data_IF_932784789178
#
_entry.id   IF_932784789178
#
_cell.length_a   1.000
_cell.length_b   1.000
_cell.length_c   1.000
_cell.angle_alpha   90.00
_cell.angle_beta   90.00
_cell.angle_gamma   90.00
#
_symmetry.space_group_name_H-M   'P 1'
#
loop_
_entity.id
_entity.type
_entity.pdbx_description
1 polymer ?
#
# COMPACT_ATOMS: atom_id res chain seq x y z
N UNK A 1 -174.42 -105.31 -102.86
CA UNK A 1 -174.43 -105.13 -104.00
C UNK A 1 -175.12 -103.65 -104.53
N UNK A 2 -174.36 -103.31 -105.64
CA UNK A 2 -174.93 -101.97 -106.74
C UNK A 2 -174.99 -100.79 -106.10
N UNK A 3 -174.09 -99.57 -106.81
CA UNK A 3 -174.63 -98.39 -106.70
C UNK A 3 -175.88 -97.75 -107.77
N UNK A 4 -176.36 -96.93 -108.14
CA UNK A 4 -175.31 -96.07 -108.95
C UNK A 4 -176.07 -94.47 -108.08
N UNK A 5 -174.97 -93.25 -108.39
CA UNK A 5 -174.88 -92.28 -109.13
C UNK A 5 -176.18 -91.49 -109.13
N UNK A 6 -175.30 -90.15 -108.41
CA UNK A 6 -175.81 -88.69 -108.87
C UNK A 6 -174.71 -87.67 -109.55
N UNK A 7 -174.76 -86.62 -109.84
CA UNK A 7 -173.41 -85.97 -111.39
C UNK A 7 -173.81 -84.61 -111.50
N UNK A 8 -172.67 -83.75 -110.79
CA UNK A 8 -172.73 -82.26 -111.49
C UNK A 8 -171.17 -81.93 -112.02
N UNK A 9 -171.37 -80.70 -113.03
CA UNK A 9 -170.27 -80.86 -114.04
C UNK A 9 -169.34 -79.68 -113.47
N UNK A 10 -167.95 -79.68 -113.51
CA UNK A 10 -167.00 -78.90 -113.46
C UNK A 10 -166.18 -77.99 -114.86
N UNK A 11 -166.44 -77.01 -114.67
CA UNK A 11 -165.96 -76.16 -115.70
C UNK A 11 -164.67 -75.56 -115.82
N UNK A 12 -164.19 -75.29 -117.14
CA UNK A 12 -163.17 -74.65 -117.18
C UNK A 12 -162.86 -73.47 -117.79
N UNK A 13 -162.41 -72.29 -117.89
CA UNK A 13 -162.60 -70.97 -118.49
C UNK A 13 -161.02 -70.16 -118.46
N UNK A 14 -161.28 -69.29 -118.92
CA UNK A 14 -160.23 -68.16 -118.85
C UNK A 14 -158.73 -68.63 -119.86
N UNK A 15 -158.56 -70.02 -120.68
CA UNK A 15 -157.50 -70.83 -120.84
C UNK A 15 -156.58 -69.79 -121.83
N UNK A 16 -155.45 -69.26 -121.16
CA UNK A 16 -154.24 -68.16 -121.69
C UNK A 16 -153.32 -69.06 -121.88
N UNK A 17 -152.61 -69.19 -122.98
CA UNK A 17 -151.58 -70.05 -123.81
C UNK A 17 -150.36 -69.20 -124.03
N UNK A 18 -149.18 -69.70 -123.25
CA UNK A 18 -148.25 -68.49 -123.48
C UNK A 18 -147.03 -69.65 -123.78
N UNK A 19 -145.73 -69.10 -124.58
CA UNK A 19 -144.65 -69.71 -124.94
C UNK A 19 -144.01 -70.71 -123.76
N UNK A 20 -144.56 -70.23 -122.58
CA UNK A 20 -144.31 -71.29 -121.64
C UNK A 20 -144.52 -72.35 -120.50
N UNK A 21 -145.81 -72.21 -121.22
CA UNK A 21 -146.74 -72.88 -120.80
C UNK A 21 -148.65 -72.45 -120.13
N UNK A 22 -149.40 -73.29 -120.26
CA UNK A 22 -150.90 -72.37 -120.05
C UNK A 22 -151.36 -72.66 -118.40
N UNK A 23 -152.09 -71.59 -118.09
CA UNK A 23 -152.91 -71.20 -117.15
C UNK A 23 -154.42 -71.38 -117.74
N UNK A 24 -155.21 -71.63 -116.50
CA UNK A 24 -156.45 -72.12 -116.96
C UNK A 24 -157.26 -71.81 -115.55
N UNK A 25 -158.44 -71.29 -115.22
CA UNK A 25 -159.05 -71.32 -114.09
C UNK A 25 -159.75 -72.46 -113.88
N UNK A 26 -159.96 -73.41 -113.45
CA UNK A 26 -160.97 -74.60 -112.77
C UNK A 26 -162.11 -74.15 -111.81
N UNK A 27 -162.80 -73.89 -112.46
CA UNK A 27 -164.18 -73.70 -111.47
C UNK A 27 -164.58 -74.94 -111.07
N UNK A 28 -164.47 -75.42 -110.20
CA UNK A 28 -164.93 -76.81 -109.41
C UNK A 28 -166.37 -77.06 -109.03
N UNK A 29 -166.82 -75.40 -108.43
CA UNK A 29 -168.36 -75.33 -107.85
C UNK A 29 -168.60 -73.73 -108.40
N UNK A 30 -169.53 -72.92 -108.67
CA UNK A 30 -169.68 -71.96 -108.54
C UNK A 30 -169.58 -71.75 -107.09
N UNK A 31 -169.03 -69.88 -106.78
CA UNK A 31 -169.01 -69.52 -105.55
C UNK A 31 -170.49 -69.30 -104.92
N UNK A 32 -170.74 -69.88 -104.11
CA UNK A 32 -171.93 -70.29 -103.04
C UNK A 32 -172.40 -69.11 -102.67
N UNK A 33 -171.50 -67.73 -102.89
CA UNK A 33 -171.73 -66.42 -102.14
C UNK A 33 -172.48 -64.98 -103.45
N UNK A 34 -173.36 -65.09 -103.54
CA UNK A 34 -173.39 -63.87 -104.91
C UNK A 34 -173.57 -62.41 -104.06
N UNK A 35 -172.40 -62.55 -103.55
CA UNK A 35 -171.90 -61.12 -103.29
C UNK A 35 -170.54 -60.19 -103.02
N UNK A 36 -169.76 -59.16 -103.79
CA UNK A 36 -168.22 -59.51 -103.11
C UNK A 36 -168.12 -58.95 -101.82
N UNK A 37 -166.76 -59.83 -101.74
CA UNK A 37 -166.08 -59.34 -100.32
C UNK A 37 -165.70 -57.76 -100.05
N UNK A 38 -166.36 -57.13 -98.80
CA UNK A 38 -166.69 -55.69 -98.89
C UNK A 38 -164.49 -55.65 -98.44
N UNK A 39 -163.84 -54.33 -98.64
CA UNK A 39 -162.82 -54.11 -98.27
C UNK A 39 -162.57 -54.22 -96.63
N UNK A 40 -161.22 -54.37 -96.33
CA UNK A 40 -161.39 -54.33 -95.02
C UNK A 40 -160.73 -52.99 -94.08
N UNK A 41 -161.94 -52.92 -93.15
CA UNK A 41 -161.43 -52.04 -92.78
C UNK A 41 -160.27 -51.50 -92.44
N UNK A 42 -159.67 -50.36 -93.13
CA UNK A 42 -158.56 -49.69 -92.28
C UNK A 42 -158.03 -48.81 -91.63
N UNK A 43 -157.25 -50.21 -91.23
CA UNK A 43 -156.89 -49.27 -89.57
C UNK A 43 -156.32 -47.99 -90.03
N UNK A 44 -155.68 -46.86 -89.28
CA UNK A 44 -154.94 -45.80 -89.53
C UNK A 44 -153.45 -46.13 -90.59
N UNK A 45 -153.78 -46.28 -91.26
CA UNK A 45 -152.53 -46.66 -92.22
C UNK A 45 -151.09 -46.17 -91.18
N UNK A 46 -150.26 -46.96 -91.01
CA UNK A 46 -149.02 -46.81 -89.77
C UNK A 46 -148.66 -45.67 -90.31
N UNK A 47 -148.54 -44.65 -89.65
CA UNK A 47 -147.58 -43.22 -90.00
C UNK A 47 -146.30 -43.67 -90.38
N UNK A 48 -145.85 -43.43 -92.01
CA UNK A 48 -144.58 -43.88 -92.59
C UNK A 48 -143.69 -43.68 -92.11
N UNK A 49 -142.91 -44.36 -91.24
CA UNK A 49 -141.95 -43.64 -90.21
C UNK A 49 -140.78 -42.91 -91.28
N UNK A 50 -140.61 -41.42 -90.50
CA UNK A 50 -139.79 -40.41 -91.35
C UNK A 50 -138.35 -41.10 -91.39
N UNK A 51 -137.64 -40.57 -92.35
CA UNK A 51 -136.48 -40.77 -92.92
C UNK A 51 -135.57 -40.41 -91.02
N UNK A 52 -135.96 -39.23 -90.41
CA UNK A 52 -135.37 -38.73 -89.39
C UNK A 52 -135.27 -39.49 -88.09
N UNK A 53 -136.86 -39.84 -88.45
CA UNK A 53 -137.19 -41.24 -86.86
C UNK A 53 -136.88 -42.32 -86.75
N UNK A 54 -136.41 -42.87 -88.45
CA UNK A 54 -135.69 -44.03 -88.58
C UNK A 54 -134.15 -43.93 -87.84
N UNK A 55 -133.51 -42.64 -88.62
CA UNK A 55 -131.74 -42.56 -87.84
C UNK A 55 -132.10 -42.40 -86.78
N UNK A 56 -132.54 -41.70 -86.32
CA UNK A 56 -132.88 -41.36 -84.71
C UNK A 56 -132.84 -43.22 -83.84
N UNK A 57 -133.89 -43.89 -84.38
CA UNK A 57 -133.95 -44.87 -83.96
C UNK A 57 -132.34 -45.97 -84.16
N UNK A 58 -132.03 -45.60 -85.75
CA UNK A 58 -130.47 -46.29 -85.30
C UNK A 58 -129.50 -46.04 -84.71
N UNK A 59 -129.22 -44.44 -84.12
CA UNK A 59 -128.27 -43.89 -83.69
C UNK A 59 -128.30 -44.68 -82.23
N UNK A 60 -129.99 -44.50 -81.74
CA UNK A 60 -130.20 -44.99 -80.40
C UNK A 60 -129.84 -46.20 -80.02
N UNK A 61 -130.04 -47.24 -81.82
CA UNK A 61 -129.72 -48.58 -81.10
C UNK A 61 -127.95 -48.72 -81.19
N UNK A 62 -127.63 -47.88 -81.62
CA UNK A 62 -125.97 -47.41 -81.99
C UNK A 62 -125.56 -46.97 -80.56
N UNK A 63 -125.76 -46.02 -79.41
CA UNK A 63 -125.35 -45.58 -78.55
C UNK A 63 -125.72 -46.67 -77.40
N UNK A 64 -126.56 -47.52 -77.75
CA UNK A 64 -126.65 -48.68 -76.71
C UNK A 64 -125.98 -49.58 -76.73
N UNK A 65 -125.21 -50.06 -78.33
CA UNK A 65 -124.38 -50.85 -78.44
C UNK A 65 -122.94 -50.22 -78.07
N UNK A 66 -122.87 -48.82 -78.36
CA UNK A 66 -121.53 -48.19 -77.17
C UNK A 66 -121.98 -48.18 -76.07
N UNK A 67 -122.46 -47.87 -75.52
CA UNK A 67 -123.02 -47.94 -73.95
C UNK A 67 -122.71 -49.08 -73.40
N UNK A 68 -123.14 -50.34 -73.77
CA UNK A 68 -122.82 -51.51 -73.04
C UNK A 68 -121.42 -51.96 -73.62
N UNK A 69 -121.03 -51.65 -74.65
CA UNK A 69 -119.43 -51.90 -74.66
C UNK A 69 -118.40 -50.94 -73.88
N UNK A 70 -118.97 -49.93 -73.61
CA UNK A 70 -117.99 -48.79 -72.57
C UNK A 70 -117.99 -49.25 -71.24
N UNK A 71 -119.02 -50.10 -71.00
CA UNK A 71 -119.57 -50.59 -69.41
C UNK A 71 -118.99 -51.87 -69.09
N UNK A 72 -118.67 -52.88 -70.11
CA UNK A 72 -117.84 -53.95 -70.60
C UNK A 72 -116.37 -53.65 -70.31
N UNK A 73 -116.26 -52.49 -70.99
CA UNK A 73 -114.58 -52.10 -70.75
C UNK A 73 -114.31 -51.44 -69.40
N UNK A 74 -115.44 -50.53 -69.16
CA UNK A 74 -115.08 -49.95 -67.51
C UNK A 74 -115.05 -51.57 -66.84
N UNK A 75 -116.44 -52.35 -66.44
CA UNK A 75 -115.96 -53.65 -65.51
C UNK A 75 -114.57 -54.01 -65.96
N UNK A 76 -114.25 -54.30 -66.77
CA UNK A 76 -112.44 -55.17 -67.43
C UNK A 76 -111.59 -53.98 -66.58
N UNK A 77 -111.74 -53.37 -67.20
CA UNK A 77 -111.08 -52.02 -66.22
C UNK A 77 -110.56 -52.07 -65.02
N UNK A 78 -111.64 -52.01 -64.43
CA UNK A 78 -111.76 -52.06 -62.75
C UNK A 78 -111.13 -53.10 -62.21
N UNK A 79 -111.51 -54.45 -63.01
CA UNK A 79 -110.63 -55.71 -62.70
C UNK A 79 -109.49 -55.78 -62.81
N UNK A 80 -108.42 -54.96 -63.46
CA UNK A 80 -107.70 -54.46 -64.03
C UNK A 80 -106.93 -54.42 -62.46
N UNK A 81 -107.21 -52.76 -62.49
CA UNK A 81 -106.96 -51.74 -61.46
C UNK A 81 -107.00 -52.16 -59.74
N UNK A 82 -107.92 -53.34 -59.40
CA UNK A 82 -108.31 -54.04 -58.30
C UNK A 82 -106.71 -55.17 -58.56
N UNK A 83 -106.63 -55.66 -59.24
CA UNK A 83 -105.35 -56.66 -60.29
C UNK A 83 -104.23 -56.04 -59.11
N UNK A 84 -103.91 -55.06 -60.04
CA UNK A 84 -102.50 -54.36 -59.74
C UNK A 84 -102.38 -53.91 -58.26
N UNK A 85 -103.66 -53.02 -58.06
CA UNK A 85 -103.62 -52.93 -56.27
C UNK A 85 -102.97 -53.84 -55.80
N UNK A 86 -103.96 -55.11 -55.83
CA UNK A 86 -103.72 -56.21 -54.69
C UNK A 86 -102.19 -57.01 -55.55
N UNK A 87 -101.73 -56.53 -56.00
CA UNK A 87 -100.32 -56.99 -56.74
C UNK A 87 -99.17 -55.83 -56.14
N UNK A 88 -99.25 -54.69 -55.76
CA UNK A 88 -98.92 -53.92 -55.08
C UNK A 88 -98.74 -53.77 -53.93
N UNK A 89 -100.32 -53.80 -53.12
CA UNK A 89 -100.19 -53.91 -51.84
C UNK A 89 -99.52 -55.42 -51.50
N UNK A 90 -99.15 -56.54 -51.76
CA UNK A 90 -98.87 -57.93 -51.37
C UNK A 90 -96.91 -57.25 -51.43
N UNK A 91 -96.61 -56.56 -52.44
CA UNK A 91 -94.87 -56.02 -52.62
C UNK A 91 -94.65 -55.37 -51.33
N UNK A 92 -95.49 -53.91 -51.58
CA UNK A 92 -95.61 -53.32 -50.13
C UNK A 92 -95.28 -53.93 -48.56
N UNK A 93 -96.38 -55.02 -48.67
CA UNK A 93 -96.50 -55.78 -46.88
C UNK A 93 -94.62 -56.87 -47.47
N UNK A 94 -94.66 -57.39 -48.46
CA UNK A 94 -93.18 -58.01 -48.28
C UNK A 94 -92.15 -57.02 -48.33
N UNK A 95 -91.92 -55.64 -48.56
CA UNK A 95 -90.81 -54.70 -48.36
C UNK A 95 -91.29 -54.01 -47.11
N UNK A 96 -92.08 -53.37 -46.61
CA UNK A 96 -92.48 -53.48 -45.59
C UNK A 96 -91.83 -54.27 -44.26
N UNK A 97 -92.25 -55.98 -44.65
CA UNK A 97 -91.84 -56.69 -43.51
C UNK A 97 -90.44 -56.59 -43.59
N UNK A 98 -89.46 -56.68 -44.42
CA UNK A 98 -88.00 -57.37 -44.90
C UNK A 98 -87.90 -55.85 -44.18
N UNK A 99 -88.05 -54.55 -44.35
CA UNK A 99 -87.37 -53.36 -43.72
C UNK A 99 -87.54 -53.20 -42.42
N UNK A 100 -88.86 -53.89 -41.63
CA UNK A 100 -88.85 -53.77 -40.31
C UNK A 100 -87.98 -55.07 -39.48
N UNK A 101 -87.76 -55.93 -40.55
CA UNK A 101 -87.35 -57.44 -39.80
C UNK A 101 -85.42 -56.68 -39.74
N UNK A 102 -85.06 -56.34 -40.63
CA UNK A 102 -83.97 -55.56 -40.86
C UNK A 102 -83.50 -54.18 -39.71
N UNK A 103 -84.61 -53.35 -39.66
CA UNK A 103 -84.43 -52.22 -38.78
C UNK A 103 -84.23 -53.22 -37.44
N UNK A 104 -85.30 -54.08 -36.75
CA UNK A 104 -84.94 -54.75 -35.69
C UNK A 104 -83.78 -55.69 -35.65
N UNK A 105 -82.90 -56.07 -36.34
CA UNK A 105 -81.62 -56.54 -36.17
C UNK A 105 -80.86 -55.59 -35.79
N UNK A 106 -80.57 -55.05 -36.72
CA UNK A 106 -79.62 -53.58 -36.13
C UNK A 106 -79.46 -53.50 -35.17
N UNK A 107 -80.84 -52.75 -34.39
CA UNK A 107 -81.35 -52.49 -33.11
C UNK A 107 -80.43 -53.37 -32.32
N UNK A 108 -80.76 -54.99 -32.56
CA UNK A 108 -80.39 -55.64 -31.58
C UNK A 108 -78.36 -55.60 -31.99
N UNK A 109 -78.00 -55.67 -32.79
CA UNK A 109 -76.79 -55.23 -32.83
C UNK A 109 -76.70 -54.20 -32.54
N UNK A 110 -77.05 -53.29 -32.78
CA UNK A 110 -76.24 -52.30 -31.80
C UNK A 110 -76.26 -52.08 -30.20
N UNK A 111 -77.54 -52.30 -29.82
CA UNK A 111 -77.76 -52.72 -28.20
C UNK A 111 -76.64 -53.59 -28.22
N UNK A 112 -76.66 -54.49 -28.44
CA UNK A 112 -75.47 -55.50 -28.11
C UNK A 112 -73.88 -54.77 -27.92
N UNK A 113 -73.22 -54.40 -28.87
CA UNK A 113 -72.52 -53.35 -29.15
C UNK A 113 -72.16 -52.52 -28.68
N UNK A 114 -73.30 -51.77 -27.82
CA UNK A 114 -73.42 -50.65 -27.27
C UNK A 114 -73.27 -51.55 -25.71
N UNK A 115 -73.73 -52.39 -25.28
CA UNK A 115 -73.97 -52.93 -23.27
C UNK A 115 -72.49 -53.83 -23.34
N UNK A 116 -71.69 -54.15 -24.95
CA UNK A 116 -70.90 -54.26 -24.44
C UNK A 116 -69.57 -53.66 -24.46
N UNK A 117 -69.83 -52.24 -25.09
CA UNK A 117 -69.18 -51.35 -24.45
C UNK A 117 -69.55 -50.65 -23.53
N UNK A 118 -70.41 -50.02 -22.94
CA UNK A 118 -70.89 -49.89 -21.52
C UNK A 118 -69.87 -50.67 -20.34
N UNK A 119 -70.47 -51.84 -20.69
CA UNK A 119 -69.55 -53.21 -19.59
C UNK A 119 -67.65 -52.79 -19.67
N UNK A 120 -67.14 -52.70 -20.79
CA UNK A 120 -65.57 -52.60 -20.91
C UNK A 120 -65.32 -51.09 -20.35
N UNK A 121 -66.11 -50.32 -20.53
CA UNK A 121 -65.71 -49.14 -20.24
C UNK A 121 -66.06 -49.02 -18.37
N UNK A 122 -66.80 -49.44 -17.79
CA UNK A 122 -67.09 -49.64 -16.58
C UNK A 122 -66.06 -50.22 -15.92
N UNK A 123 -65.40 -51.28 -16.86
CA UNK A 123 -63.91 -51.82 -16.36
C UNK A 123 -62.53 -51.00 -16.20
N UNK A 124 -62.70 -50.41 -17.25
CA UNK A 124 -61.69 -49.48 -17.87
C UNK A 124 -61.80 -48.04 -16.65
N UNK A 125 -63.13 -47.54 -16.27
CA UNK A 125 -62.92 -46.74 -15.56
C UNK A 125 -62.51 -47.12 -13.69
N UNK A 126 -63.19 -48.79 -13.34
CA UNK A 126 -62.61 -49.08 -12.16
C UNK A 126 -61.00 -49.30 -11.82
N UNK A 127 -60.67 -50.14 -13.34
CA UNK A 127 -59.11 -50.08 -13.37
C UNK A 127 -58.67 -48.82 -13.00
N UNK A 128 -58.63 -47.51 -13.67
CA UNK A 128 -57.90 -46.12 -14.24
C UNK A 128 -58.30 -45.69 -12.03
N UNK A 129 -59.34 -45.64 -11.47
CA UNK A 129 -59.88 -45.51 -10.29
C UNK A 129 -58.64 -46.11 -8.96
N UNK A 130 -59.02 -47.15 -9.42
CA UNK A 130 -57.47 -48.26 -8.36
C UNK A 130 -56.17 -47.67 -8.75
N UNK A 131 -55.75 -47.40 -10.08
CA UNK A 131 -54.93 -47.04 -10.32
C UNK A 131 -53.93 -45.63 -9.87
N UNK A 132 -55.15 -44.37 -10.10
CA UNK A 132 -54.97 -43.35 -9.50
C UNK A 132 -54.84 -43.74 -7.93
N UNK A 133 -55.87 -44.34 -7.27
CA UNK A 133 -55.52 -44.68 -5.68
C UNK A 133 -54.43 -44.76 -5.50
N UNK A 134 -53.17 -45.91 -5.93
CA UNK A 134 -52.52 -46.57 -5.94
C UNK A 134 -51.29 -45.14 -6.15
N UNK A 135 -51.42 -44.57 -7.16
CA UNK A 135 -50.84 -43.37 -7.05
C UNK A 135 -50.86 -42.08 -5.93
N UNK A 136 -52.03 -42.09 -5.80
CA UNK A 136 -52.29 -41.12 -4.48
C UNK A 136 -51.73 -41.63 -2.95
N UNK A 137 -51.96 -42.93 -2.78
CA UNK A 137 -50.69 -43.59 -1.73
C UNK A 137 -49.46 -43.63 -1.79
N UNK A 138 -48.88 -43.82 -2.62
CA UNK A 138 -47.56 -43.82 -3.44
C UNK A 138 -47.11 -42.22 -2.64
N UNK A 139 -47.94 -41.36 -3.49
CA UNK A 139 -47.41 -39.86 -3.33
C UNK A 139 -47.35 -39.33 -2.13
N UNK A 140 -48.56 -39.75 -1.05
CA UNK A 140 -49.06 -39.72 -0.01
C UNK A 140 -47.83 -40.30 0.66
N UNK A 141 -46.70 -41.17 1.20
CA UNK A 141 -46.13 -42.08 1.26
C UNK A 141 -44.70 -41.49 1.05
N UNK A 142 -44.14 -41.12 0.11
CA UNK A 142 -43.43 -40.27 -0.43
C UNK A 142 -43.38 -38.73 0.63
N UNK A 143 -44.52 -37.85 0.20
CA UNK A 143 -44.53 -36.94 1.09
C UNK A 143 -44.26 -37.09 2.94
N UNK A 144 -44.72 -37.92 3.12
CA UNK A 144 -44.33 -38.08 4.94
C UNK A 144 -42.86 -38.56 4.84
N UNK A 145 -42.48 -39.27 4.05
CA UNK A 145 -40.97 -39.57 3.86
C UNK A 145 -40.20 -38.78 4.13
N UNK A 146 -40.60 -37.78 2.93
CA UNK A 146 -39.98 -36.41 2.73
C UNK A 146 -40.05 -35.27 4.61
N UNK A 147 -41.36 -35.15 4.35
CA UNK A 147 -41.28 -34.39 5.74
C UNK A 147 -40.56 -34.97 6.99
N UNK A 148 -40.80 -36.43 7.30
CA UNK A 148 -39.74 -37.36 8.18
C UNK A 148 -38.42 -36.87 8.35
N UNK A 149 -37.61 -37.30 7.41
CA UNK A 149 -36.58 -36.79 6.60
C UNK A 149 -35.84 -35.09 7.09
N UNK A 150 -36.78 -34.21 6.62
CA UNK A 150 -36.64 -32.71 6.65
C UNK A 150 -37.01 -32.52 8.30
N UNK A 151 -37.88 -33.40 8.92
CA UNK A 151 -38.36 -32.99 10.20
C UNK A 151 -36.56 -33.66 11.05
N UNK A 152 -36.19 -34.65 10.78
CA UNK A 152 -34.55 -34.69 11.09
C UNK A 152 -33.10 -33.66 10.80
N UNK A 153 -33.47 -33.48 9.61
CA UNK A 153 -32.02 -32.36 9.08
C UNK A 153 -32.48 -31.71 10.20
N UNK A 154 -33.76 -31.07 10.01
CA UNK A 154 -33.56 -29.74 10.84
C UNK A 154 -33.43 -29.63 12.70
N UNK A 155 -33.72 -31.12 13.12
CA UNK A 155 -33.11 -31.40 14.48
C UNK A 155 -31.32 -31.62 14.86
N UNK A 156 -31.03 -32.22 13.30
CA UNK A 156 -29.74 -31.79 13.61
C UNK A 156 -29.02 -30.55 13.27
N UNK A 157 -29.54 -30.37 12.48
CA UNK A 157 -29.19 -28.62 12.15
C UNK A 157 -29.17 -27.38 13.51
N UNK A 158 -30.27 -27.97 14.30
CA UNK A 158 -30.28 -26.98 15.53
C UNK A 158 -29.10 -27.47 16.65
N UNK A 159 -29.06 -29.27 16.33
CA UNK A 159 -28.15 -29.43 17.43
C UNK A 159 -26.53 -29.18 17.11
N UNK A 160 -26.26 -28.89 15.23
CA UNK A 160 -25.29 -28.64 15.64
C UNK A 160 -25.23 -27.06 15.95
N UNK A 161 -25.95 -26.40 15.50
CA UNK A 161 -25.96 -24.86 15.60
C UNK A 161 -25.60 -24.70 17.14
N UNK A 162 -26.83 -25.30 18.25
CA UNK A 162 -26.76 -25.09 19.34
C UNK A 162 -25.24 -25.62 20.32
N UNK A 163 -24.54 -26.77 19.77
CA UNK A 163 -23.46 -27.56 19.63
C UNK A 163 -22.03 -25.74 19.16
N UNK A 164 -22.43 -25.86 18.33
CA UNK A 164 -20.85 -24.77 18.01
C UNK A 164 -21.62 -23.40 18.53
N UNK A 165 -22.56 -22.89 18.76
CA UNK A 165 -22.69 -21.83 19.96
C UNK A 165 -21.95 -21.55 20.99
N UNK A 166 -22.68 -22.68 21.81
CA UNK A 166 -21.65 -23.33 23.27
C UNK A 166 -20.71 -23.11 23.10
N UNK A 167 -19.86 -23.82 21.89
CA UNK A 167 -18.18 -23.99 21.79
C UNK A 167 -17.41 -22.94 21.57
N UNK A 168 -18.14 -21.85 20.64
CA UNK A 168 -17.85 -20.40 20.16
C UNK A 168 -17.89 -19.53 21.90
N UNK A 169 -19.11 -19.63 22.72
CA UNK A 169 -18.98 -19.39 23.91
C UNK A 169 -18.22 -19.85 25.17
N UNK A 170 -17.53 -21.04 24.38
CA UNK A 170 -16.43 -21.19 25.70
C UNK A 170 -15.00 -20.44 24.90
N UNK A 171 -14.89 -20.58 24.15
CA UNK A 171 -13.61 -19.94 23.40
C UNK A 171 -13.74 -18.72 23.54
N UNK A 172 -14.53 -17.43 23.49
CA UNK A 172 -14.55 -16.16 23.79
C UNK A 172 -14.32 -16.15 24.96
N UNK A 173 -14.96 -17.11 26.19
CA UNK A 173 -14.69 -16.44 27.06
C UNK A 173 -12.87 -16.81 27.51
N UNK A 174 -12.28 -17.84 27.35
CA UNK A 174 -10.81 -18.37 27.16
C UNK A 174 -10.28 -17.83 26.42
N UNK A 175 -10.93 -16.67 25.20
CA UNK A 175 -10.01 -15.56 24.82
C UNK A 175 -10.41 -13.94 25.92
N UNK A 176 -11.15 -13.93 26.24
CA UNK A 176 -11.24 -13.27 27.52
C UNK A 176 -10.28 -13.02 28.54
N UNK A 177 -10.26 -14.13 29.32
CA UNK A 177 -9.14 -14.60 30.26
C UNK A 177 -7.49 -14.35 29.71
N UNK A 178 -7.20 -14.76 28.57
CA UNK A 178 -6.21 -15.12 28.27
C UNK A 178 -6.02 -12.92 27.64
N UNK A 179 -6.80 -12.61 27.30
CA UNK A 179 -6.31 -11.12 27.01
C UNK A 179 -6.41 -10.28 28.24
N UNK A 180 -6.78 -10.43 29.79
CA UNK A 180 -6.60 -10.13 30.91
C UNK A 180 -5.62 -10.54 31.33
N UNK A 181 -5.42 -12.11 31.27
CA UNK A 181 -3.72 -12.48 31.68
C UNK A 181 -2.71 -11.19 31.08
N UNK A 182 -2.42 -11.19 30.01
CA UNK A 182 -1.76 -10.55 28.70
C UNK A 182 -2.04 -9.37 29.31
N UNK A 183 -2.65 -8.54 29.61
CA UNK A 183 -3.09 -7.50 30.32
C UNK A 183 -2.33 -6.73 31.91
N UNK A 184 -2.68 -7.77 32.39
CA UNK A 184 -2.10 -8.36 33.74
C UNK A 184 -0.10 -7.77 33.47
N UNK A 185 0.37 -8.94 32.45
CA UNK A 185 1.55 -8.80 32.24
C UNK A 185 2.08 -7.73 31.79
N UNK A 186 1.72 -7.21 31.05
CA UNK A 186 1.93 -5.68 30.30
C UNK A 186 1.53 -4.98 31.82
N UNK A 187 0.91 -4.97 32.40
CA UNK A 187 1.23 -3.69 33.47
C UNK A 187 1.93 -4.06 34.55
N UNK A 188 2.59 -5.61 34.59
CA UNK A 188 3.62 -5.69 35.75
C UNK A 188 4.98 -5.27 34.95
N UNK A 189 5.20 -5.84 33.56
CA UNK A 189 6.20 -5.36 32.93
C UNK A 189 6.46 -3.73 32.50
N UNK A 190 5.80 -3.23 32.58
CA UNK A 190 5.71 -1.45 32.59
C UNK A 190 5.91 -1.43 34.44
N UNK A 191 5.50 -1.64 35.22
CA UNK A 191 5.91 -1.54 36.49
C UNK A 191 7.64 -1.48 37.12
N UNK A 192 8.03 -3.00 36.05
CA UNK A 192 9.26 -2.74 36.24
C UNK A 192 10.23 -2.32 35.60
N UNK A 193 9.61 -2.16 34.31
CA UNK A 193 10.50 -1.07 33.98
C UNK A 193 10.34 0.93 34.54
N UNK A 194 9.34 1.14 35.24
CA UNK A 194 9.45 2.21 35.74
C UNK A 194 10.42 2.36 36.91
N UNK A 195 10.55 0.77 37.27
CA UNK A 195 11.52 0.90 38.61
C UNK A 195 12.80 0.82 38.30
N UNK A 196 13.48 0.23 36.67
CA UNK A 196 14.32 0.20 36.19
C UNK A 196 14.70 1.46 35.99
N UNK A 197 13.55 2.41 35.46
CA UNK A 197 14.48 4.04 35.16
C UNK A 197 14.71 4.56 36.01
N UNK A 198 13.77 4.41 37.31
CA UNK A 198 13.97 5.03 38.47
C UNK A 198 15.76 4.25 39.43
N UNK A 199 15.89 3.51 38.76
CA UNK A 199 17.22 3.10 39.75
C UNK A 199 18.39 3.84 38.32
N UNK A 200 18.16 3.65 37.36
CA UNK A 200 19.11 4.44 36.40
C UNK A 200 19.26 5.74 36.60
N UNK A 201 17.75 6.21 36.79
CA UNK A 201 18.18 7.79 37.00
C UNK A 201 18.64 8.16 38.53
N UNK A 202 18.42 7.14 39.39
CA UNK A 202 19.67 7.16 41.02
C UNK A 202 20.63 7.25 40.74
N UNK A 203 21.47 6.15 39.97
CA UNK A 203 22.52 5.74 39.25
C UNK A 203 23.46 6.83 38.88
N UNK A 204 22.40 7.46 37.59
CA UNK A 204 23.25 9.02 37.02
C UNK A 204 23.17 9.99 37.66
N UNK A 205 22.10 10.24 39.16
CA UNK A 205 22.79 11.43 39.95
C UNK A 205 23.84 11.11 40.89
N UNK A 206 24.12 9.92 41.58
CA UNK A 206 24.78 9.78 42.21
C UNK A 206 26.32 9.60 41.61
N UNK A 207 26.73 8.87 40.22
CA UNK A 207 27.76 9.31 39.17
C UNK A 207 27.92 10.70 38.71
N UNK A 208 27.08 11.57 38.70
CA UNK A 208 27.25 12.85 38.39
C UNK A 208 27.68 13.52 39.51
N UNK A 209 26.74 13.29 41.03
CA UNK A 209 27.95 13.81 42.05
C UNK A 209 28.96 13.25 42.52
N UNK A 210 29.29 12.25 42.00
CA UNK A 210 30.86 11.54 41.90
C UNK A 210 31.24 12.34 41.40
N UNK A 211 31.20 12.32 40.17
CA UNK A 211 32.47 13.53 39.13
C UNK A 211 32.48 14.77 39.71
N UNK A 212 31.28 15.32 39.72
CA UNK A 212 31.26 16.68 40.46
C UNK A 212 32.61 16.82 41.62
N UNK A 213 32.37 16.05 42.64
CA UNK A 213 33.13 15.98 43.64
C UNK A 213 34.61 15.91 43.38
N UNK A 214 34.70 14.74 42.13
CA UNK A 214 36.37 14.74 41.82
C UNK A 214 36.60 16.00 41.13
N UNK A 215 35.98 16.57 39.95
CA UNK A 215 36.57 17.46 39.23
C UNK A 215 36.82 18.81 40.74
N UNK A 216 35.88 19.04 41.69
CA UNK A 216 36.11 20.08 42.77
C UNK A 216 37.48 19.80 43.35
N UNK A 217 37.68 18.26 43.29
CA UNK A 217 38.90 18.34 44.25
C UNK A 217 40.36 18.70 43.03
N UNK A 218 40.33 18.31 41.96
CA UNK A 218 41.49 18.26 40.92
C UNK A 218 41.43 19.58 40.23
N UNK A 219 40.08 20.50 40.68
CA UNK A 219 40.49 22.17 40.24
C UNK A 219 41.12 22.82 41.95
N UNK A 220 40.61 22.26 42.88
CA UNK A 220 41.53 22.34 44.14
C UNK A 220 42.95 22.11 43.77
N UNK A 221 43.42 21.30 43.34
CA UNK A 221 44.57 20.46 43.48
C UNK A 221 45.37 21.68 42.13
N UNK A 222 44.68 21.63 41.43
CA UNK A 222 45.64 23.15 40.08
C UNK A 222 45.53 23.91 40.55
N UNK A 223 44.83 24.39 41.32
CA UNK A 223 45.06 25.82 42.41
C UNK A 223 46.68 25.42 43.12
N UNK A 224 46.15 24.28 43.87
CA UNK A 224 47.59 24.68 44.82
C UNK A 224 48.47 24.41 43.47
N UNK A 225 48.56 23.46 42.77
CA UNK A 225 49.43 23.73 41.93
C UNK A 225 50.25 25.01 41.02
N UNK A 226 49.06 25.53 40.59
CA UNK A 226 48.96 27.10 40.62
C UNK A 226 50.24 28.20 41.56
N UNK A 227 49.57 28.08 42.75
CA UNK A 227 50.27 28.54 43.77
C UNK A 227 51.83 28.04 44.08
N UNK A 228 51.85 26.81 43.88
CA UNK A 228 53.13 26.69 44.06
C UNK A 228 54.24 26.67 42.83
N UNK A 229 53.62 27.02 41.49
CA UNK A 229 54.72 27.54 40.78
C UNK A 229 54.54 29.19 40.68
N UNK A 230 53.91 29.87 41.41
CA UNK A 230 53.44 31.50 41.62
C UNK A 230 54.63 31.33 42.78
N UNK A 231 54.99 30.74 43.49
CA UNK A 231 55.61 30.98 44.74
C UNK A 231 57.24 30.34 44.13
N UNK A 232 57.24 29.50 43.34
CA UNK A 232 58.23 28.89 42.84
C UNK A 232 59.22 29.84 42.01
N UNK A 233 58.60 31.07 41.05
CA UNK A 233 58.58 32.10 40.42
C UNK A 233 59.24 33.07 40.93
N UNK A 234 58.17 33.59 42.12
CA UNK A 234 58.98 34.28 43.05
C UNK A 234 59.96 34.21 43.52
N UNK A 235 60.16 33.28 44.31
CA UNK A 235 61.38 33.00 44.76
C UNK A 235 62.75 32.80 43.80
N UNK A 236 62.22 32.53 42.44
CA UNK A 236 63.60 32.22 41.31
C UNK A 236 64.03 34.01 40.68
N UNK A 237 62.83 34.61 40.71
CA UNK A 237 62.53 36.45 41.06
C UNK A 237 63.60 36.92 41.76
N UNK A 238 63.48 36.43 43.42
CA UNK A 238 63.72 36.99 44.55
C UNK A 238 65.30 35.85 44.35
N UNK A 239 65.79 35.19 44.14
CA UNK A 239 67.38 34.62 44.08
C UNK A 239 67.58 35.59 42.82
N UNK A 240 67.20 36.00 41.78
CA UNK A 240 67.69 36.46 40.47
C UNK A 240 68.01 38.18 40.89
N UNK A 241 67.00 38.98 41.78
CA UNK A 241 66.87 40.39 42.10
C UNK A 241 68.58 40.10 43.57
N UNK A 242 68.62 39.04 44.12
CA UNK A 242 69.61 39.02 44.99
C UNK A 242 70.66 38.66 44.62
N UNK A 243 70.53 37.71 43.12
CA UNK A 243 72.16 37.52 42.57
C UNK A 243 72.31 39.45 42.02
N UNK A 244 71.60 39.89 41.08
CA UNK A 244 71.71 40.89 40.83
C UNK A 244 72.28 41.88 41.72
N UNK A 245 71.62 42.11 43.03
CA UNK A 245 72.06 43.20 44.43
C UNK A 245 73.75 42.35 44.76
N UNK A 246 73.67 41.18 44.73
CA UNK A 246 75.42 40.33 45.04
C UNK A 246 76.04 40.82 44.26
N UNK A 247 75.82 41.07 42.73
CA UNK A 247 76.68 41.62 41.76
C UNK A 247 76.87 42.80 41.72
N UNK A 248 75.98 43.59 42.32
CA UNK A 248 76.17 45.08 42.44
C UNK A 248 76.80 45.66 43.49
N UNK A 249 77.09 45.00 44.52
CA UNK A 249 77.60 44.73 45.83
C UNK A 249 78.88 44.30 45.57
N UNK A 250 78.86 43.50 44.80
CA UNK A 250 81.04 42.71 44.70
C UNK A 250 81.41 44.10 43.60
N UNK A 251 80.39 44.51 42.85
CA UNK A 251 81.39 45.51 41.60
C UNK A 251 81.41 46.57 42.17
N UNK A 252 80.97 47.01 43.34
CA UNK A 252 81.29 48.17 44.38
C UNK A 252 82.43 47.89 45.55
N UNK A 253 82.62 46.45 45.83
CA UNK A 253 83.44 46.16 46.90
C UNK A 253 84.94 46.45 45.33
N UNK A 254 84.37 45.88 44.34
CA UNK A 254 85.92 45.53 43.76
C UNK A 254 85.98 47.02 43.12
N UNK A 255 85.07 47.59 43.08
CA UNK A 255 85.52 49.58 42.06
C UNK A 255 86.22 49.89 43.60
N UNK A 256 85.98 49.80 45.15
CA UNK A 256 86.44 50.43 46.44
C UNK A 256 87.50 49.54 46.41
N UNK A 257 88.09 48.43 46.40
CA UNK A 257 89.23 47.90 46.27
C UNK A 257 90.25 48.26 45.32
N UNK A 258 90.03 48.92 43.81
CA UNK A 258 90.48 49.01 43.03
C UNK A 258 91.14 50.33 43.62
N UNK A 259 90.39 51.97 43.95
CA UNK A 259 90.22 52.69 44.75
C UNK A 259 91.55 52.69 46.01
N UNK A 260 91.19 51.79 46.75
CA UNK A 260 92.39 51.56 48.29
C UNK A 260 93.61 51.07 47.08
N UNK A 261 93.90 50.68 46.37
CA UNK A 261 95.15 50.02 45.56
C UNK A 261 95.65 51.06 44.88
N UNK A 262 94.84 52.05 44.14
CA UNK A 262 95.12 53.27 43.51
C UNK A 262 96.09 54.06 44.31
N UNK A 263 94.80 54.11 45.79
CA UNK A 263 95.55 55.21 47.35
C UNK A 263 96.85 54.78 47.72
N UNK A 264 96.81 53.05 47.41
CA UNK A 264 98.27 53.00 48.27
C UNK A 264 99.61 52.70 47.33
N UNK A 265 98.90 52.95 45.54
CA UNK A 265 99.99 53.07 45.17
C UNK A 265 100.40 54.52 45.25
N UNK A 266 99.46 55.54 45.03
CA UNK A 266 99.95 57.43 45.39
C UNK A 266 100.16 57.31 47.04
N UNK A 267 100.58 56.85 47.93
CA UNK A 267 101.03 56.90 49.01
C UNK A 267 102.37 56.00 49.06
N UNK A 268 102.44 54.63 48.22
CA UNK A 268 103.86 54.38 47.67
C UNK A 268 104.51 55.07 47.13
N UNK A 269 103.92 55.98 46.35
CA UNK A 269 104.91 56.70 45.33
C UNK A 269 105.33 57.95 45.90
N UNK A 270 104.73 58.87 47.17
CA UNK A 270 104.68 59.45 47.86
C UNK A 270 105.49 59.41 48.90
N UNK A 271 105.73 58.52 49.42
CA UNK A 271 107.05 57.59 50.53
C UNK A 271 107.91 57.88 49.94
N UNK A 272 108.20 57.34 48.54
CA UNK A 272 109.16 57.00 47.47
C UNK A 272 109.95 58.45 47.76
N UNK A 273 109.42 59.65 47.29
CA UNK A 273 109.27 61.13 47.15
C UNK A 273 110.31 61.56 48.09
N UNK A 274 110.11 61.09 49.54
CA UNK A 274 110.02 61.80 50.45
C UNK A 274 111.04 60.72 51.40
N UNK A 275 111.86 59.82 50.79
CA UNK A 275 112.68 59.51 51.12
C UNK A 275 114.34 59.70 50.02
N UNK A 276 113.34 60.15 48.64
CA UNK A 276 114.51 60.87 47.75
C UNK A 276 114.92 62.10 48.57
N UNK A 277 113.72 63.24 49.09
CA UNK A 277 114.31 64.15 49.73
C UNK A 277 114.95 64.23 50.94
N UNK A 278 114.70 63.38 51.52
CA UNK A 278 115.75 62.85 53.09
C UNK A 278 116.96 62.89 52.52
N UNK A 279 116.84 61.79 51.32
CA UNK A 279 118.29 61.36 50.60
C UNK A 279 118.97 62.88 50.28
N UNK A 280 118.55 63.81 49.55
CA UNK A 280 119.39 64.91 49.10
C UNK A 280 119.52 65.89 49.99
N UNK A 281 118.85 66.09 51.41
CA UNK A 281 118.83 66.76 52.46
C UNK A 281 120.62 66.59 52.98
N UNK A 282 120.74 64.74 53.41
CA UNK A 282 121.88 64.10 53.92
C UNK A 282 122.91 64.47 53.12
N UNK A 283 122.77 64.94 51.85
CA UNK A 283 123.83 65.08 50.54
C UNK A 283 124.72 66.53 50.75
N UNK A 284 123.44 67.55 51.17
CA UNK A 284 123.84 68.58 51.48
C UNK A 284 124.08 69.05 52.47
N UNK A 285 124.10 68.07 53.55
CA UNK A 285 124.39 68.75 54.75
C UNK A 285 126.18 68.10 54.47
N UNK A 286 126.35 67.04 54.22
CA UNK A 286 127.33 66.55 53.82
C UNK A 286 128.33 67.36 53.75
N UNK A 287 127.86 68.18 52.09
CA UNK A 287 128.67 69.30 51.72
C UNK A 287 128.86 70.66 52.52
N UNK A 288 128.26 70.77 53.42
CA UNK A 288 128.43 72.01 54.47
C UNK A 288 129.64 72.08 55.67
N UNK A 289 130.09 70.56 55.87
CA UNK A 289 131.07 69.99 56.20
C UNK A 289 132.28 70.30 56.04
N UNK A 290 132.13 69.68 54.52
CA UNK A 290 133.50 69.71 53.37
C UNK A 290 133.62 71.34 53.31
N UNK A 291 132.72 72.22 53.17
CA UNK A 291 132.79 73.77 53.06
C UNK A 291 133.78 74.32 54.13
N UNK A 292 133.45 74.04 55.42
CA UNK A 292 134.21 74.25 56.87
C UNK A 292 135.70 73.74 57.08
N UNK A 293 136.17 72.74 56.44
CA UNK A 293 137.76 71.84 56.63
C UNK A 293 138.08 72.72 54.97
N UNK A 294 137.54 73.08 53.88
CA UNK A 294 138.29 73.74 52.94
C UNK A 294 138.50 75.21 53.59
N UNK A 295 137.65 75.68 53.97
CA UNK A 295 138.23 77.10 55.24
C UNK A 295 138.93 77.18 56.00
N UNK A 296 139.52 75.72 56.59
CA UNK A 296 140.96 75.80 57.78
C UNK A 296 141.93 75.45 56.62
N UNK A 297 141.54 75.39 55.61
CA UNK A 297 142.83 74.79 54.44
C UNK A 297 143.22 76.09 54.06
N UNK A 298 142.68 77.25 53.68
CA UNK A 298 143.52 78.64 53.16
C UNK A 298 143.55 79.17 53.78
N UNK A 299 143.49 79.52 54.79
CA UNK A 299 143.79 80.14 56.49
C UNK A 299 145.00 79.98 56.49
N UNK A 300 145.96 78.64 56.47
CA UNK A 300 146.99 77.88 56.94
C UNK A 300 147.74 78.05 55.42
N UNK A 301 147.28 78.22 54.45
CA UNK A 301 148.14 78.58 53.13
C UNK A 301 148.59 79.95 53.45
N UNK A 302 148.13 81.23 53.91
CA UNK A 302 147.94 82.43 53.72
C UNK A 302 149.63 82.42 55.13
N UNK A 303 149.27 81.55 55.71
CA UNK A 303 150.95 81.34 56.45
C UNK A 303 152.77 81.19 56.02
N UNK A 304 152.45 80.54 54.71
CA UNK A 304 153.55 80.68 54.12
C UNK A 304 153.98 81.78 53.43
N UNK A 305 153.23 82.51 52.24
CA UNK A 305 153.66 83.44 51.83
C UNK A 305 154.18 84.53 52.97
N UNK A 306 154.04 85.31 53.93
CA UNK A 306 154.35 86.18 54.55
C UNK A 306 155.34 85.97 55.24
N UNK A 307 155.79 84.80 55.57
CA UNK A 307 156.95 83.91 56.21
C UNK A 307 158.65 83.98 54.91
N UNK A 308 157.90 83.82 54.07
CA UNK A 308 159.13 83.95 52.62
C UNK A 308 159.39 85.53 52.66
N UNK A 309 158.57 86.15 52.45
CA UNK A 309 158.54 87.98 52.27
C UNK A 309 159.59 88.68 53.36
N UNK A 310 159.51 88.01 54.86
CA UNK A 310 160.60 88.73 55.54
C UNK A 310 161.61 88.08 55.64
N UNK A 311 162.14 86.77 55.33
CA UNK A 311 162.95 86.30 55.47
C UNK A 311 164.46 87.08 54.56
N UNK A 312 163.38 87.59 53.26
CA UNK A 312 164.32 88.76 52.84
C UNK A 312 165.29 89.47 53.46
N UNK A 313 164.20 90.53 54.39
CA UNK A 313 164.60 91.43 54.56
C UNK A 313 165.45 91.51 56.34
N UNK A 314 165.54 89.82 57.00
CA UNK A 314 166.43 89.61 57.51
C UNK A 314 167.55 89.81 56.71
N UNK A 315 167.74 89.35 55.75
CA UNK A 315 169.07 89.04 54.97
C UNK A 315 169.69 91.14 54.75
N UNK A 316 168.74 91.85 54.53
CA UNK A 316 169.34 93.19 54.46
C UNK A 316 169.73 93.54 55.55
N UNK A 317 169.62 93.56 56.87
CA UNK A 317 169.47 94.34 58.21
C UNK A 317 170.87 93.51 58.81
N UNK A 318 171.16 92.23 58.43
CA UNK A 318 172.23 91.80 59.10
C UNK A 318 173.48 92.20 58.31
N UNK A 319 173.55 92.80 56.56
CA UNK A 319 174.77 93.71 56.32
C UNK A 319 174.57 95.06 57.34
N UNK A 320 174.12 95.40 57.83
CA UNK A 320 174.47 96.72 58.64
C UNK A 320 174.48 96.20 60.15
N UNK A 321 174.34 94.93 60.06
CA UNK A 321 175.36 94.74 61.50
C UNK A 321 176.64 94.40 61.34
N UNK A 322 177.19 94.77 60.15
CA UNK A 322 178.99 94.23 59.70
C UNK A 322 179.71 95.09 59.51
N UNK A 323 178.89 96.38 59.39
CA UNK A 323 179.52 97.52 59.33
C UNK A 323 179.92 97.98 60.59
N UNK A 324 178.97 98.27 61.50
CA UNK A 324 179.46 98.86 62.78
C UNK A 324 180.04 97.69 63.89
N UNK A 325 180.21 96.52 63.59
CA UNK A 325 181.44 95.85 64.01
C UNK A 325 182.95 96.15 63.92
N UNK A 326 183.06 96.54 62.91
CA UNK A 326 184.24 96.90 62.79
C UNK A 326 184.59 98.46 63.53
N UNK A 327 183.45 99.19 63.53
CA UNK A 327 184.21 100.57 64.94
C UNK A 327 184.16 99.39 66.09
N UNK A 328 183.84 98.53 66.50
CA UNK A 328 184.78 97.79 67.63
C UNK A 328 185.97 97.16 67.82
N UNK A 329 186.32 97.04 66.60
CA UNK A 329 187.83 96.60 66.07
C UNK A 329 189.22 97.61 66.29
N UNK A 330 188.86 99.02 66.36
CA UNK A 330 189.96 99.65 66.71
C UNK A 330 189.71 99.99 67.54
N UNK A 331 189.19 100.66 68.45
CA UNK A 331 189.81 101.38 69.89
C UNK A 331 189.53 99.97 71.33
N UNK A 332 189.62 98.79 71.25
CA UNK A 332 190.72 98.05 71.71
C UNK A 332 191.12 97.49 71.35
N UNK A 333 192.07 98.08 70.18
CA UNK A 333 193.41 97.97 69.94
C UNK A 333 193.89 99.08 70.28
N UNK A 334 193.62 100.10 70.32
CA UNK A 334 194.28 101.38 70.91
C UNK A 334 195.07 101.06 72.29
N UNK A 335 194.49 101.17 73.74
CA UNK A 335 195.10 101.19 74.64
C UNK A 335 195.08 100.08 76.29
N UNK A 336 194.59 98.76 75.55
CA UNK A 336 195.72 97.40 76.31
C UNK A 336 196.91 97.81 76.06
N UNK A 337 197.92 98.64 75.71
CA UNK A 337 199.16 99.47 75.75
C UNK A 337 199.44 100.10 76.63
N UNK A 338 198.07 100.35 78.24
CA UNK A 338 198.54 100.71 79.14
C UNK A 338 198.19 99.64 80.17
N UNK A 339 198.55 98.47 79.93
CA UNK A 339 198.79 97.21 80.64
C UNK A 339 200.69 96.82 80.60
N UNK A 340 201.09 98.13 81.54
CA UNK A 340 202.17 99.00 81.25
C UNK A 340 202.10 100.15 82.03
N UNK A 341 202.39 99.80 83.48
CA UNK A 341 203.02 98.86 84.01
C UNK A 341 202.30 99.27 85.32
N UNK A 342 201.80 97.40 85.88
CA UNK A 342 202.53 96.83 87.09
C UNK A 342 202.13 97.05 88.63
N UNK A 343 202.66 96.55 89.23
CA UNK A 343 202.84 96.67 90.97
C UNK A 343 201.47 96.57 92.07
N UNK A 344 201.69 95.36 92.65
CA UNK A 344 201.17 94.87 93.64
C UNK A 344 199.68 95.01 94.69
N UNK A 345 199.61 94.08 94.98
CA UNK A 345 199.36 92.98 95.40
C UNK A 345 198.43 92.45 96.75
N UNK A 346 198.04 91.08 96.70
CA UNK A 346 197.40 90.40 97.43
C UNK A 346 196.52 90.75 98.84
N UNK A 347 196.04 89.58 99.66
CA UNK A 347 195.96 88.52 99.66
C UNK A 347 195.26 87.66 100.43
N UNK A 348 194.90 86.26 100.64
CA UNK A 348 194.44 85.05 100.93
C UNK A 348 193.94 85.17 102.35
N UNK A 349 193.11 84.33 102.59
CA UNK A 349 192.83 83.42 103.75
C UNK A 349 192.42 83.53 105.29
N UNK A 350 190.67 82.84 105.88
CA UNK A 350 190.58 82.25 107.10
C UNK A 350 191.00 83.34 108.02
N UNK A 351 189.95 83.54 108.95
CA UNK A 351 189.89 83.71 110.22
C UNK A 351 188.58 85.11 110.39
#
# INVERSE_FOLDING_TARGET
MASPKSNEPTEIRCEEKSRGGMCYEVILAEPSADKPTPPATSSPRPKSMTAEEIEQKLLQAEERRKSMEASRLASVGERMTRLEEASRKREENTAAFIAATQAALEDKLDTTTNNREAYLNGLRAKLSDHLNNVDGVRKQLEAQTNDLRQTIEDKLRSAEENRTENLGKMLEKLKEHEDYAQKVRLGHEEAIRQLEERIQAKIAVATNKRESEILKKLETLREHSNKITEAQELINRRQEEAKQQRAQEVAAKEERIKKIQDEKEAKRQEMTKEITEKLELVQENKNKEEEEVKKKAMEKLQKLEIADRNRLELAEKARKALEEHDRRAEMVRANKERIMAAEKQDAASSG
#
